data_IF_945670328402
#
_entry.id   IF_945670328402
#
_cell.length_a   1.000
_cell.length_b   1.000
_cell.length_c   1.000
_cell.angle_alpha   90.00
_cell.angle_beta   90.00
_cell.angle_gamma   90.00
#
_symmetry.space_group_name_H-M   'P 1'
#
loop_
_entity.id
_entity.type
_entity.pdbx_description
1 polymer ?
#
# COMPACT_ATOMS: atom_id res chain seq x y z
N UNK A 1 5.47 -28.40 -4.94
CA UNK A 1 4.97 -27.39 -3.84
C UNK A 1 4.68 -26.06 -4.69
N UNK A 2 3.35 -25.41 -4.98
CA UNK A 2 3.69 -23.86 -6.18
C UNK A 2 4.18 -22.92 -5.00
N UNK A 3 5.44 -22.60 -4.95
CA UNK A 3 6.41 -21.24 -3.89
C UNK A 3 5.74 -20.38 -4.47
N UNK A 4 5.21 -20.15 -5.92
CA UNK A 4 4.66 -18.50 -6.26
C UNK A 4 3.61 -18.25 -5.52
N UNK A 5 2.57 -19.90 -5.26
CA UNK A 5 1.48 -19.40 -4.58
C UNK A 5 1.65 -19.03 -3.49
N UNK A 6 2.14 -19.71 -2.97
CA UNK A 6 2.65 -19.36 -1.27
C UNK A 6 3.22 -17.76 -0.90
N UNK A 7 4.28 -17.79 -2.02
CA UNK A 7 4.79 -16.56 -1.50
C UNK A 7 3.59 -15.15 -1.98
N UNK A 8 2.75 -15.27 -2.70
CA UNK A 8 1.67 -14.47 -3.00
C UNK A 8 0.60 -14.78 -1.83
N UNK A 9 -0.08 -15.50 -1.48
CA UNK A 9 -0.56 -15.65 -1.01
C UNK A 9 -0.41 -15.44 0.77
N UNK A 10 0.37 -15.53 1.22
CA UNK A 10 1.28 -15.29 2.42
C UNK A 10 0.79 -13.53 2.80
N UNK A 11 1.46 -12.72 1.34
CA UNK A 11 0.75 -11.23 1.51
C UNK A 11 -0.28 -10.49 1.45
N UNK A 12 -0.98 -11.23 1.08
CA UNK A 12 -2.88 -11.07 0.78
C UNK A 12 -2.68 -10.79 2.45
N UNK A 13 -3.01 -11.71 3.37
CA UNK A 13 -3.65 -11.07 4.84
C UNK A 13 -2.79 -9.96 5.67
N UNK A 14 -1.43 -9.50 5.29
CA UNK A 14 -0.45 -8.82 5.50
C UNK A 14 -1.21 -7.25 5.12
N UNK A 15 -1.26 -7.10 3.54
CA UNK A 15 -2.03 -6.06 2.79
C UNK A 15 -3.47 -5.54 3.28
N UNK A 16 -4.41 -7.16 3.47
CA UNK A 16 -5.66 -7.06 3.90
C UNK A 16 -6.06 -6.42 5.55
N UNK A 17 -4.79 -6.64 6.33
CA UNK A 17 -5.08 -6.34 7.68
C UNK A 17 -4.66 -4.75 7.79
N UNK A 18 -3.51 -4.56 7.05
CA UNK A 18 -2.83 -2.85 6.90
C UNK A 18 -3.98 -2.37 6.26
N UNK A 19 -5.05 -2.42 5.25
CA UNK A 19 -5.84 -2.10 4.51
C UNK A 19 -7.23 -1.80 5.83
N UNK A 20 -7.39 -2.78 6.20
CA UNK A 20 -8.61 -2.53 7.57
C UNK A 20 -8.40 -1.61 8.84
N UNK A 21 -6.76 -1.96 9.11
CA UNK A 21 -6.12 -0.96 10.18
C UNK A 21 -6.68 1.09 9.38
N UNK A 22 -5.99 1.04 8.38
CA UNK A 22 -6.15 1.91 7.28
C UNK A 22 -7.35 2.62 7.71
N UNK A 23 -8.91 1.70 7.71
CA UNK A 23 -10.30 1.62 7.33
C UNK A 23 -10.59 2.35 8.38
N UNK A 24 -10.16 1.67 9.30
CA UNK A 24 -10.67 1.77 10.75
C UNK A 24 -10.30 3.21 11.52
N UNK A 25 -9.26 3.16 11.80
CA UNK A 25 -8.29 4.32 12.31
C UNK A 25 -8.36 5.71 11.16
N UNK A 26 -8.61 6.00 10.22
CA UNK A 26 -8.43 6.47 9.47
C UNK A 26 -7.44 7.74 9.51
N UNK A 27 -7.42 9.10 9.89
CA UNK A 27 -6.54 10.16 10.05
C UNK A 27 -5.45 9.76 11.35
N UNK A 28 -5.80 8.79 11.82
CA UNK A 28 -4.88 8.63 13.59
C UNK A 28 -4.06 7.65 12.90
N UNK A 29 -3.99 6.94 11.94
CA UNK A 29 -3.30 6.09 11.60
C UNK A 29 -1.83 6.56 10.41
N UNK A 30 -2.41 7.49 9.86
CA UNK A 30 -1.33 8.50 9.17
C UNK A 30 -0.01 9.15 9.52
N UNK A 31 0.29 8.91 11.54
CA UNK A 31 1.66 8.78 11.94
C UNK A 31 2.13 7.80 11.80
N UNK A 32 2.00 6.87 11.16
CA UNK A 32 2.66 5.21 11.03
C UNK A 32 3.00 5.35 9.34
N UNK A 33 2.71 6.52 8.50
CA UNK A 33 3.29 6.43 7.25
C UNK A 33 4.38 7.02 7.44
N UNK A 34 5.50 6.62 7.06
CA UNK A 34 7.10 6.66 7.22
C UNK A 34 7.20 8.12 6.51
N UNK A 35 7.01 8.29 5.66
CA UNK A 35 7.07 9.88 5.42
C UNK A 35 6.51 10.67 5.52
N UNK A 36 5.22 11.07 6.13
CA UNK A 36 4.62 11.84 6.74
C UNK A 36 4.81 11.83 8.60
N UNK A 37 5.39 10.55 9.17
CA UNK A 37 6.06 11.05 10.29
C UNK A 37 7.33 11.72 10.37
N UNK A 38 7.96 11.93 9.31
CA UNK A 38 9.45 13.11 9.38
C UNK A 38 8.95 14.13 8.87
N UNK A 39 7.97 14.20 9.32
CA UNK A 39 7.33 16.02 8.66
C UNK A 39 7.47 16.91 9.97
N UNK A 40 7.49 17.79 10.68
CA UNK A 40 7.53 18.54 12.00
C UNK A 40 5.63 18.10 12.10
N UNK A 41 5.59 18.14 13.59
CA UNK A 41 4.52 17.88 14.19
C UNK A 41 3.74 19.24 14.10
N UNK A 42 3.97 20.46 13.82
CA UNK A 42 3.46 21.63 13.50
C UNK A 42 2.69 21.97 11.97
N UNK A 43 3.38 20.65 10.88
CA UNK A 43 2.85 20.94 9.84
C UNK A 43 2.36 20.01 9.00
N UNK A 44 2.23 18.66 10.20
CA UNK A 44 1.02 17.73 10.29
C UNK A 44 -0.25 17.96 10.07
N UNK A 45 -1.37 18.86 10.91
CA UNK A 45 -2.52 19.46 10.96
C UNK A 45 -2.69 20.19 9.69
N UNK A 46 -1.88 20.45 8.75
CA UNK A 46 -2.09 21.40 7.89
C UNK A 46 -2.46 20.31 6.65
N UNK A 47 -2.23 19.16 6.87
CA UNK A 47 -2.61 18.04 5.60
C UNK A 47 -4.13 16.88 5.83
N UNK A 48 -4.72 17.04 5.06
CA UNK A 48 -6.29 16.01 5.27
C UNK A 48 -5.64 14.51 5.38
N UNK A 49 -5.62 14.64 6.93
CA UNK A 49 -5.04 13.16 7.16
C UNK A 49 -6.61 11.85 7.00
N UNK A 50 -7.17 12.25 6.88
CA UNK A 50 -8.62 11.03 6.55
C UNK A 50 -8.19 10.63 4.67
N UNK A 51 -8.05 11.73 4.05
CA UNK A 51 -7.55 11.45 2.33
C UNK A 51 -6.40 10.99 2.22
N UNK A 52 -5.22 10.87 3.12
CA UNK A 52 -4.24 10.13 3.20
C UNK A 52 -4.37 8.70 3.45
N UNK A 53 -5.15 8.86 4.51
CA UNK A 53 -5.53 7.59 5.25
C UNK A 53 -6.68 6.58 4.30
N UNK A 54 -7.32 7.49 3.34
CA UNK A 54 -7.97 6.88 2.31
C UNK A 54 -7.29 5.91 1.15
N UNK A 55 -6.24 6.81 0.83
CA UNK A 55 -5.51 6.65 -0.31
C UNK A 55 -4.52 5.52 -0.31
N UNK A 56 -4.40 5.21 1.22
CA UNK A 56 -3.28 4.50 1.80
C UNK A 56 -3.88 2.95 1.74
N UNK A 57 -5.35 2.95 2.43
CA UNK A 57 -6.41 2.22 2.54
C UNK A 57 -6.30 1.40 0.76
N UNK A 58 -6.95 2.49 -0.28
CA UNK A 58 -6.78 2.34 -1.42
C UNK A 58 -5.75 1.10 -2.09
N UNK A 59 -4.33 1.73 -1.88
CA UNK A 59 -3.41 1.03 -2.36
C UNK A 59 -2.76 -0.37 -1.63
N UNK A 60 -3.17 -0.01 -0.36
CA UNK A 60 -2.86 -1.84 -0.01
C UNK A 60 -4.00 -2.93 -0.26
N UNK A 61 -5.09 -1.97 -0.62
CA UNK A 61 -6.34 -2.97 -1.26
C UNK A 61 -5.88 -3.71 -2.66
N UNK A 62 -5.41 -2.41 -3.24
CA UNK A 62 -4.76 -2.64 -4.95
C UNK A 62 -3.47 -3.88 -4.51
N UNK A 63 -2.81 -3.27 -3.89
CA UNK A 63 -1.96 -4.83 -3.38
C UNK A 63 -2.01 -6.34 -2.99
N UNK A 64 -2.93 -6.06 -2.56
CA UNK A 64 -4.08 -7.76 -1.74
C UNK A 64 -4.14 -8.40 -3.10
N UNK A 65 -5.25 -7.43 -3.85
CA UNK A 65 -5.83 -7.62 -5.07
C UNK A 65 -4.79 -8.19 -6.28
N UNK A 66 -3.89 -7.42 -6.22
CA UNK A 66 -2.63 -7.84 -7.30
C UNK A 66 -2.18 -9.08 -6.68
N UNK A 67 -1.72 -9.68 -5.68
CA UNK A 67 -0.93 -10.62 -4.97
C UNK A 67 -2.26 -11.75 -5.12
N UNK A 68 -3.09 -11.53 -5.02
CA UNK A 68 -4.35 -12.48 -4.89
C UNK A 68 -4.29 -12.92 -6.74
N UNK A 69 -4.91 -12.25 -7.54
CA UNK A 69 -4.37 -12.56 -8.99
C UNK A 69 -3.16 -13.42 -8.89
N UNK A 70 -2.47 -12.62 -8.36
CA UNK A 70 -0.63 -13.51 -8.75
C UNK A 70 -0.94 -14.77 -8.12
N UNK A 71 -1.38 -15.13 -7.08
CA UNK A 71 -1.61 -16.34 -6.43
C UNK A 71 -2.76 -17.47 -7.38
N UNK A 72 -3.89 -16.76 -7.75
CA UNK A 72 -4.63 -17.48 -8.61
C UNK A 72 -4.12 -17.94 -9.84
N UNK A 73 -3.43 -17.19 -10.75
CA UNK A 73 -2.59 -17.18 -11.58
C UNK A 73 -1.53 -17.90 -11.62
N UNK A 74 -0.78 -18.62 -10.69
CA UNK A 74 0.65 -19.08 -10.32
C UNK A 74 0.15 -20.64 -10.47
N UNK A 75 -1.29 -21.02 -9.67
CA UNK A 75 -2.18 -22.06 -9.76
C UNK A 75 -2.87 -22.47 -11.54
N UNK A 76 -3.30 -21.47 -11.99
CA UNK A 76 -3.52 -21.95 -13.29
C UNK A 76 -2.68 -22.21 -14.45
N UNK A 77 -2.10 -21.22 -14.17
CA UNK A 77 -0.80 -21.01 -15.92
C UNK A 77 0.08 -21.62 -15.52
N UNK A 78 0.85 -20.84 -14.67
CA UNK A 78 2.54 -20.87 -14.21
C UNK A 78 2.95 -20.09 -12.71
N UNK A 79 3.74 -21.16 -12.18
CA UNK A 79 4.24 -20.21 -11.21
C UNK A 79 5.38 -19.09 -11.69
N UNK A 80 5.46 -19.46 -12.59
CA UNK A 80 6.47 -18.04 -13.34
C UNK A 80 4.98 -16.54 -13.29
N UNK A 81 3.90 -16.84 -13.28
CA UNK A 81 2.94 -15.72 -12.91
C UNK A 81 3.19 -14.52 -12.20
N UNK A 82 3.65 -15.47 -10.39
CA UNK A 82 4.09 -14.90 -9.41
C UNK A 82 4.86 -13.33 -9.88
N UNK A 83 5.79 -14.03 -10.46
CA UNK A 83 6.69 -12.99 -10.89
C UNK A 83 6.59 -11.78 -11.12
N UNK A 84 5.04 -11.59 -12.32
CA UNK A 84 5.18 -10.90 -12.91
C UNK A 84 4.26 -9.66 -11.92
N UNK A 85 3.62 -10.74 -10.93
CA UNK A 85 2.47 -10.06 -10.36
C UNK A 85 3.79 -9.18 -8.91
N UNK A 86 4.62 -9.84 -8.52
CA UNK A 86 5.97 -8.66 -7.90
C UNK A 86 6.36 -7.63 -8.77
N UNK A 87 6.26 -7.67 -10.03
CA UNK A 87 6.81 -7.02 -11.01
C UNK A 87 5.80 -5.57 -10.94
N UNK A 88 4.51 -5.97 -11.07
CA UNK A 88 3.53 -4.91 -11.12
C UNK A 88 3.46 -4.48 -9.98
N UNK A 89 3.64 -5.28 -8.54
CA UNK A 89 3.52 -4.51 -7.05
C UNK A 89 4.45 -3.75 -7.10
N UNK A 90 5.46 -4.10 -7.77
CA UNK A 90 6.95 -3.43 -7.22
C UNK A 90 6.58 -2.19 -7.62
N UNK A 91 6.36 -2.23 -9.26
CA UNK A 91 6.20 -0.59 -9.91
C UNK A 91 5.43 0.74 -9.31
N UNK A 92 4.23 -0.28 -8.82
CA UNK A 92 3.07 0.46 -8.02
C UNK A 92 3.71 1.04 -6.79
N UNK A 93 4.76 -0.25 -5.98
CA UNK A 93 4.86 0.81 -4.70
C UNK A 93 5.86 1.69 -4.78
N UNK A 94 6.95 1.38 -5.68
CA UNK A 94 7.45 2.58 -5.65
C UNK A 94 7.38 3.79 -6.34
N UNK A 95 6.25 3.76 -7.41
CA UNK A 95 5.68 4.86 -7.82
C UNK A 95 5.10 5.74 -6.54
N UNK A 96 4.33 4.95 -5.88
CA UNK A 96 3.31 5.44 -4.35
C UNK A 96 4.96 6.04 -3.41
N UNK A 97 5.39 5.60 -3.05
CA UNK A 97 6.82 5.68 -2.13
C UNK A 97 7.60 6.83 -2.71
N UNK A 98 7.12 7.71 -2.62
CA UNK A 98 7.95 9.05 -2.92
C UNK A 98 9.04 9.46 -1.76
N UNK A 99 10.70 9.84 -1.84
CA UNK A 99 11.61 10.11 -1.23
C UNK A 99 11.42 11.74 -0.41
N UNK A 100 10.39 11.66 -0.95
CA UNK A 100 10.27 13.46 -1.17
C UNK A 100 8.96 13.65 -0.47
N UNK A 101 9.01 13.85 1.13
CA UNK A 101 7.75 13.60 1.79
C UNK A 101 7.02 14.92 1.26
N UNK A 102 7.10 16.33 1.10
CA UNK A 102 6.67 17.26 0.69
C UNK A 102 6.30 17.30 -0.21
N UNK A 103 6.73 17.01 -1.81
CA UNK A 103 6.14 16.82 -2.67
C UNK A 103 5.21 15.65 -2.65
N UNK A 104 5.22 14.44 -2.02
CA UNK A 104 4.29 13.33 -1.84
C UNK A 104 2.79 13.50 -1.21
N UNK A 105 3.15 14.42 -0.26
CA UNK A 105 1.84 15.04 0.62
C UNK A 105 1.17 16.65 0.24
N UNK A 106 1.95 17.39 -0.57
CA UNK A 106 1.31 18.89 -1.12
C UNK A 106 -0.20 18.55 -1.49
N UNK A 107 -0.45 17.51 -2.33
CA UNK A 107 -1.56 16.78 -2.96
C UNK A 107 -3.16 16.63 -1.95
N UNK A 108 -2.80 16.58 -0.15
CA UNK A 108 -3.53 16.42 0.94
C UNK A 108 -2.93 17.76 1.13
N UNK A 109 -2.35 18.95 1.18
CA UNK A 109 -2.83 20.30 1.85
C UNK A 109 -4.08 20.82 1.95
N UNK A 110 -4.81 21.56 2.71
CA UNK A 110 -5.64 21.63 3.51
C UNK A 110 -5.52 23.52 2.81
N UNK A 111 -6.51 23.42 1.88
CA UNK A 111 -6.60 25.11 1.60
C UNK A 111 -7.11 25.73 2.22
#
# INVERSE_FOLDING_TARGET
MNIGFWCCIALVPVFFITAILFAVFKGKCTKYITGFNSLPKKEQPLYDQEAMAKDMRNSYLLYALIMLLGAVFSVILSPYSAAAAYLIWGYFFFREVHVDPHKAFEKYLIK
#
